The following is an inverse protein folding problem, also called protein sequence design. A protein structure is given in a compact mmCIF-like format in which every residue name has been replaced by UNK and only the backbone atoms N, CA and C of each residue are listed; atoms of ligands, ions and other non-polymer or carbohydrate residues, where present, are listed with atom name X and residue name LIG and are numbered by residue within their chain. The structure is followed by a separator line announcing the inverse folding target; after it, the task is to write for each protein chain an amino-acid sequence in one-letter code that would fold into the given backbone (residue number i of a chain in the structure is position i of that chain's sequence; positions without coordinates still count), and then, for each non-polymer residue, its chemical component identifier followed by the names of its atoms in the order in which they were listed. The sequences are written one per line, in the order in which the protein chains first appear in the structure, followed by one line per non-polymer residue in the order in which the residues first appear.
data_IF_256192115278
#
_entry.id   IF_256192115278
#
_cell.length_a   1.000
_cell.length_b   1.000
_cell.length_c   1.000
_cell.angle_alpha   90.00
_cell.angle_beta   90.00
_cell.angle_gamma   90.00
#
_symmetry.space_group_name_H-M   'P 1'
#
loop_
_entity.id
_entity.type
_entity.pdbx_description
1 polymer ?
#
# COMPACT_ATOMS: atom_id res chain seq x y z
N UNK A 1 -4.07 24.58 11.38
CA UNK A 1 -3.90 24.52 9.83
C UNK A 1 -3.49 23.61 9.74
N UNK A 2 -2.38 23.19 10.01
CA UNK A 2 -0.94 22.12 9.94
C UNK A 2 -1.89 20.82 10.16
N UNK A 3 -2.78 20.26 11.20
CA UNK A 3 -3.33 18.83 11.42
C UNK A 3 -4.16 18.72 9.70
N UNK A 4 -5.02 20.29 9.34
CA UNK A 4 -5.78 19.70 8.17
C UNK A 4 -5.22 19.51 7.06
N UNK A 5 -3.65 20.25 7.02
CA UNK A 5 -3.06 19.75 5.86
C UNK A 5 -2.89 18.51 6.04
N UNK A 6 -2.39 17.46 6.74
CA UNK A 6 -2.20 16.19 6.83
C UNK A 6 -3.20 15.24 6.03
N UNK A 7 -4.57 15.55 6.16
CA UNK A 7 -5.56 14.91 5.43
C UNK A 7 -5.32 15.18 4.33
N UNK A 8 -5.49 16.24 3.48
CA UNK A 8 -4.48 16.30 1.96
C UNK A 8 -3.34 15.71 2.16
N UNK A 9 -2.24 15.58 2.37
CA UNK A 9 -1.15 15.05 2.14
C UNK A 9 -1.18 13.69 2.36
N UNK A 10 -1.13 13.48 3.31
CA UNK A 10 -0.90 11.86 3.70
C UNK A 10 -2.26 10.82 3.71
N UNK A 11 -3.56 11.64 3.27
CA UNK A 11 -4.98 10.70 3.67
C UNK A 11 -5.22 10.87 1.68
N UNK A 12 -5.60 12.31 1.24
CA UNK A 12 -5.60 11.90 0.00
C UNK A 12 -4.86 11.86 -0.95
N UNK A 13 -3.33 12.33 -0.40
CA UNK A 13 -2.19 12.27 -1.94
C UNK A 13 -1.84 10.71 -1.49
N UNK A 14 -1.39 10.15 -0.61
CA UNK A 14 -0.76 8.99 0.07
C UNK A 14 -1.46 7.89 0.24
N UNK A 15 -2.88 7.80 1.05
CA UNK A 15 -3.79 7.22 1.13
C UNK A 15 -4.54 6.40 -0.82
N UNK A 16 -4.91 7.48 -1.21
CA UNK A 16 -5.73 7.45 -2.43
C UNK A 16 -4.82 7.09 -3.21
N UNK A 17 -3.98 7.38 -3.59
CA UNK A 17 -3.07 7.22 -4.56
C UNK A 17 -2.59 5.44 -4.37
N UNK A 18 -2.32 5.05 -2.94
CA UNK A 18 -2.42 3.58 -2.83
C UNK A 18 -3.48 2.97 -3.15
N UNK A 19 -4.52 3.41 -3.46
CA UNK A 19 -6.15 2.29 -3.56
C UNK A 19 -5.80 2.14 -5.12
N UNK A 20 -5.48 3.63 -5.53
CA UNK A 20 -5.31 3.58 -7.07
C UNK A 20 -4.29 2.37 -7.54
N UNK A 21 -3.47 2.58 -7.12
CA UNK A 21 -1.81 1.66 -7.08
C UNK A 21 -2.35 0.31 -7.51
N UNK A 22 -3.17 -0.22 -6.36
CA UNK A 22 -3.56 -1.52 -5.58
C UNK A 22 -4.18 -1.95 -6.77
N UNK A 23 -5.58 -1.10 -7.37
CA UNK A 23 -6.57 -1.70 -8.39
C UNK A 23 -6.02 -1.72 -9.27
N UNK A 24 -4.82 -0.80 -10.05
CA UNK A 24 -3.98 -0.91 -10.94
C UNK A 24 -3.11 -2.10 -10.88
N UNK A 25 -2.45 -2.31 -9.98
CA UNK A 25 -1.56 -3.91 -9.92
C UNK A 25 -3.00 -4.92 -9.94
N UNK A 26 -3.67 -5.14 -9.46
CA UNK A 26 -5.09 -6.06 -9.12
C UNK A 26 -5.28 -6.22 -10.51
N UNK A 27 -5.53 -4.99 -11.14
CA UNK A 27 -6.12 -5.58 -12.45
C UNK A 27 -5.02 -6.01 -13.44
N UNK A 28 -3.67 -5.74 -13.57
CA UNK A 28 -2.71 -6.13 -14.23
C UNK A 28 -2.33 -7.63 -13.65
N UNK A 29 -2.37 -8.19 -12.42
CA UNK A 29 -2.46 -9.68 -11.77
C UNK A 29 -3.74 -10.32 -12.73
N UNK A 30 -4.94 -9.63 -12.89
CA UNK A 30 -5.59 -10.27 -13.65
C UNK A 30 -5.03 -10.57 -14.80
N UNK A 31 -4.90 -9.85 -15.55
CA UNK A 31 -4.72 -9.92 -17.18
C UNK A 31 -3.52 -10.82 -17.49
N UNK A 32 -2.22 -10.62 -17.02
CA UNK A 32 -1.12 -10.51 -17.17
C UNK A 32 -0.90 -12.51 -16.98
N UNK A 33 -0.48 -12.40 -15.00
CA UNK A 33 -0.22 -14.11 -15.21
C UNK A 33 -1.51 -14.81 -15.13
N UNK A 34 -2.42 -14.16 -15.35
CA UNK A 34 -4.31 -15.01 -15.33
C UNK A 34 -4.75 -15.50 -14.08
N UNK A 35 -4.00 -14.86 -12.66
CA UNK A 35 -4.77 -14.89 -11.21
C UNK A 35 -6.10 -15.78 -11.37
N UNK A 36 -6.73 -16.23 -11.01
CA UNK A 36 -7.83 -16.35 -10.34
C UNK A 36 -8.79 -15.30 -9.92
N UNK A 37 -9.72 -14.99 -10.21
CA UNK A 37 -10.18 -13.27 -9.55
C UNK A 37 -10.95 -13.47 -7.63
N UNK A 38 -10.94 -14.72 -7.79
CA UNK A 38 -11.84 -14.86 -6.91
C UNK A 38 -10.17 -14.81 -5.51
N UNK A 39 -9.32 -15.26 -5.83
CA UNK A 39 -8.09 -14.98 -5.22
C UNK A 39 -7.47 -13.30 -4.73
N UNK A 40 -7.64 -13.18 -6.24
CA UNK A 40 -7.24 -11.87 -6.29
C UNK A 40 -8.16 -10.76 -5.50
N UNK A 41 -9.16 -10.87 -5.68
CA UNK A 41 -10.47 -9.86 -5.01
C UNK A 41 -10.32 -10.28 -3.53
N UNK A 42 -10.32 -11.10 -2.77
CA UNK A 42 -9.64 -11.44 -1.44
C UNK A 42 -8.54 -10.42 -0.95
N UNK A 43 -7.34 -11.11 -1.47
CA UNK A 43 -5.96 -10.31 -1.40
C UNK A 43 -6.23 -8.76 -1.49
N UNK A 44 -6.65 -8.42 -2.46
CA UNK A 44 -7.13 -6.72 -2.64
C UNK A 44 -8.14 -6.27 -1.55
N UNK A 45 -8.92 -7.09 -1.27
CA UNK A 45 -10.05 -6.65 0.12
C UNK A 45 -8.86 -6.59 1.72
N UNK A 46 -8.48 -7.49 1.93
CA UNK A 46 -7.27 -7.66 2.90
C UNK A 46 -6.44 -6.63 2.93
N UNK A 47 -5.69 -6.04 1.93
CA UNK A 47 -4.19 -4.91 1.52
C UNK A 47 -5.22 -3.47 1.60
N UNK A 48 -6.35 -3.76 1.28
CA UNK A 48 -6.69 -2.04 1.32
C UNK A 48 -6.93 -2.13 2.78
N UNK A 49 -7.97 -3.20 3.08
CA UNK A 49 -8.84 -2.60 4.61
C UNK A 49 -7.11 -2.88 5.63
N UNK A 50 -5.88 -3.19 5.53
CA UNK A 50 -5.18 -2.77 6.08
C UNK A 50 -4.36 -1.49 6.27
N UNK A 51 -4.23 -1.00 4.66
CA UNK A 51 -4.00 -0.18 4.23
C UNK A 51 -5.01 1.25 4.50
N UNK A 52 -6.09 1.32 4.84
CA UNK A 52 -6.88 2.44 5.23
C UNK A 52 -6.36 2.16 7.04
N UNK A 53 -6.78 1.21 7.31
CA UNK A 53 -6.84 0.93 9.11
C UNK A 53 -5.90 1.34 9.30
N UNK A 54 -4.28 1.25 8.85
CA UNK A 54 -3.35 1.56 9.50
C UNK A 54 -3.30 3.10 9.24
N UNK A 55 -3.23 3.57 7.50
CA UNK A 55 -3.08 4.92 7.20
C UNK A 55 -4.05 5.81 8.06
N UNK A 56 -5.03 5.91 7.90
CA UNK A 56 -6.36 6.67 8.65
C UNK A 56 -5.92 7.15 9.99
N UNK A 57 -5.36 6.45 10.81
CA UNK A 57 -4.36 6.45 12.24
C UNK A 57 -3.55 6.96 12.29
N UNK A 58 -2.57 6.35 11.40
CA UNK A 58 -1.31 6.79 11.09
C UNK A 58 -1.08 7.88 10.78
N UNK A 59 -1.63 8.82 10.06
CA UNK A 59 -1.68 10.27 9.55
C UNK A 59 -1.23 10.79 11.06
N UNK A 60 -1.80 10.54 12.42
CA UNK A 60 -0.95 10.63 13.86
C UNK A 60 0.48 10.90 14.06
N UNK A 61 1.53 10.17 12.80
CA UNK A 61 2.50 10.27 13.05
C UNK A 61 3.28 11.65 12.89
N UNK A 62 2.53 12.55 11.67
CA UNK A 62 2.90 13.97 11.47
C UNK A 62 2.10 14.78 12.54
N UNK A 63 1.41 14.82 13.47
CA UNK A 63 1.12 15.31 14.80
C UNK A 63 2.22 15.47 15.76
N UNK A 64 3.10 14.87 15.63
CA UNK A 64 4.04 14.40 17.11
C UNK A 64 4.50 16.12 17.60
N UNK A 65 4.86 16.81 16.84
CA UNK A 65 5.27 18.01 17.28
C UNK A 65 5.24 19.48 16.93
N UNK A 66 3.44 18.91 16.39
CA UNK A 66 3.24 20.47 16.25
C UNK A 66 1.77 21.06 17.09
N UNK A 67 2.33 20.17 18.11
CA UNK A 67 1.26 20.95 19.14
C UNK A 67 -0.13 20.58 19.26
N UNK A 68 -0.71 19.47 19.01
CA UNK A 68 -1.74 18.59 19.27
C UNK A 68 -1.56 17.21 20.39
N UNK A 69 -2.30 17.45 21.04
CA UNK A 69 -2.81 16.49 21.92
C UNK A 69 -1.82 15.26 21.96
N UNK A 70 -1.12 14.62 23.49
CA UNK A 70 -0.29 13.77 23.37
C UNK A 70 -0.10 12.22 23.27
N UNK A 71 -1.83 11.88 23.33
CA UNK A 71 -2.41 10.71 22.33
C UNK A 71 -1.66 10.35 21.03
N UNK A 72 -1.94 11.50 20.47
CA UNK A 72 -1.68 11.20 19.41
C UNK A 72 0.29 10.47 18.81
N UNK A 73 1.20 11.14 20.09
CA UNK A 73 2.41 10.19 20.02
C UNK A 73 2.11 8.67 20.13
N UNK A 74 1.27 8.46 20.98
CA UNK A 74 0.66 7.06 20.89
C UNK A 74 0.65 6.43 19.76
N UNK A 75 -1.17 6.84 19.45
CA UNK A 75 -2.18 6.50 18.00
C UNK A 75 -0.87 6.44 17.00
N UNK A 76 -0.13 7.78 16.38
CA UNK A 76 0.39 7.82 15.44
C UNK A 76 1.60 6.63 15.50
N UNK A 77 2.39 6.30 16.33
CA UNK A 77 3.42 5.34 16.67
C UNK A 77 2.67 4.13 16.23
N UNK A 78 1.57 3.28 17.16
CA UNK A 78 0.96 2.27 16.87
C UNK A 78 1.16 2.14 15.12
N UNK A 79 -0.02 3.21 14.46
CA UNK A 79 -0.56 2.46 13.41
C UNK A 79 0.50 2.92 12.19
N UNK A 80 1.36 4.11 12.43
CA UNK A 80 1.78 4.34 11.34
C UNK A 80 2.88 3.48 11.32
N UNK A 81 3.38 2.63 12.29
CA UNK A 81 4.13 1.45 12.44
C UNK A 81 3.63 0.09 11.23
N UNK A 82 2.36 0.20 11.90
CA UNK A 82 1.41 -1.02 11.04
C UNK A 82 1.64 -0.67 9.19
N UNK A 83 1.52 0.60 8.50
CA UNK A 83 1.48 0.97 7.27
C UNK A 83 2.46 -0.15 6.58
N UNK A 84 3.58 -0.47 7.24
CA UNK A 84 4.48 -1.65 6.41
C UNK A 84 3.31 -2.66 5.90
N UNK A 85 2.96 -3.18 6.37
CA UNK A 85 1.94 -4.25 6.55
C UNK A 85 1.50 -4.61 5.42
N UNK A 86 0.49 -3.89 4.85
CA UNK A 86 0.05 -3.94 3.51
C UNK A 86 1.21 -3.74 2.30
N UNK A 87 2.70 -2.45 2.20
CA UNK A 87 2.86 -2.98 1.24
C UNK A 87 4.29 -4.02 1.34
N UNK A 88 4.40 -4.57 2.18
CA UNK A 88 4.80 -6.14 1.96
C UNK A 88 3.87 -6.93 1.88
N UNK A 89 2.88 -6.86 1.88
CA UNK A 89 1.61 -7.81 1.60
C UNK A 89 1.63 -7.51 0.18
N UNK A 90 1.26 -6.47 -0.30
CA UNK A 90 1.80 -6.38 -1.58
C UNK A 90 2.67 -6.99 -2.45
N UNK A 91 3.81 -6.63 -2.21
CA UNK A 91 4.86 -7.00 -3.13
C UNK A 91 5.11 -8.44 -3.11
N UNK A 92 4.33 -8.89 -1.74
CA UNK A 92 4.64 -10.91 -1.46
C UNK A 92 3.31 -11.38 -2.62
N UNK A 93 2.29 -10.60 -2.44
CA UNK A 93 1.14 -11.48 -3.38
C UNK A 93 1.52 -11.27 -4.96
N UNK A 94 2.16 -10.18 -5.51
CA UNK A 94 2.98 -9.43 -6.67
C UNK A 94 3.46 -10.80 -7.19
N UNK A 95 4.71 -11.31 -6.12
CA UNK A 95 5.47 -11.95 -6.83
C UNK A 95 4.87 -13.26 -6.63
N UNK A 96 4.46 -13.80 -5.81
CA UNK A 96 3.53 -15.43 -5.93
C UNK A 96 3.15 -15.01 -6.88
N UNK A 97 2.15 -14.30 -7.27
CA UNK A 97 0.93 -14.77 -8.15
C UNK A 97 1.21 -14.43 -9.61
N UNK A 98 2.87 -13.51 -9.57
CA UNK A 98 2.90 -14.29 -10.99
C UNK A 98 4.09 -15.13 -11.45
N UNK A 99 4.68 -15.73 -10.02
CA UNK A 99 5.30 -16.92 -10.18
C UNK A 99 4.59 -18.20 -10.76
N UNK A 100 3.15 -18.18 -9.80
CA UNK A 100 2.43 -19.43 -9.91
C UNK A 100 1.15 -18.92 -10.76
N UNK A 101 1.70 -17.62 -12.10
CA UNK A 101 1.00 -17.46 -12.94
C UNK A 101 1.58 -18.25 -14.46
N UNK A 102 0.12 -19.20 -14.95
CA UNK A 102 0.03 -20.10 -15.50
C UNK A 102 0.30 -19.08 -17.53
N UNK A 103 0.32 -17.74 -17.31
CA UNK A 103 0.06 -17.12 -18.73
C UNK A 103 1.62 -16.37 -19.27
N UNK A 104 2.34 -16.92 -20.48
CA UNK A 104 3.23 -16.33 -21.19
C UNK A 104 2.47 -15.23 -21.84
N UNK A 105 2.59 -13.87 -21.31
CA UNK A 105 1.70 -12.76 -22.11
C UNK A 105 2.80 -11.74 -22.16
N UNK A 106 2.78 -11.43 -23.48
CA UNK A 106 4.09 -10.96 -24.32
C UNK A 106 4.27 -9.53 -24.11
N UNK A 107 3.25 -8.93 -23.22
CA UNK A 107 3.29 -7.53 -22.48
C UNK A 107 4.12 -7.82 -21.21
N UNK A 108 5.81 -7.78 -21.21
CA UNK A 108 6.54 -7.85 -20.55
C UNK A 108 7.31 -6.89 -19.54
N UNK A 109 6.56 -5.52 -20.50
CA UNK A 109 6.83 -4.61 -19.43
C UNK A 109 5.79 -3.95 -18.85
N UNK A 110 4.41 -4.56 -18.93
CA UNK A 110 3.30 -4.27 -17.80
C UNK A 110 3.53 -5.15 -16.48
N UNK A 111 4.34 -6.61 -16.55
CA UNK A 111 4.45 -7.59 -15.93
C UNK A 111 5.87 -6.88 -15.11
N UNK A 112 6.74 -6.39 -15.52
CA UNK A 112 7.80 -5.75 -14.58
C UNK A 112 7.83 -4.88 -13.80
N UNK A 113 6.86 -3.63 -14.41
CA UNK A 113 6.66 -2.79 -14.11
C UNK A 113 5.66 -2.87 -12.68
N UNK A 114 4.43 -4.87 -12.57
CA UNK A 114 3.70 -4.54 -11.74
C UNK A 114 4.75 -4.88 -10.27
N UNK A 115 5.79 -5.85 -10.80
CA UNK A 115 7.00 -6.59 -9.82
C UNK A 115 7.43 -5.06 -9.25
N UNK A 116 8.12 -4.07 -10.34
CA UNK A 116 9.17 -2.70 -10.08
C UNK A 116 8.35 -1.88 -9.02
N UNK A 117 6.82 -1.73 -9.10
CA UNK A 117 6.19 -0.89 -8.77
C UNK A 117 6.05 -1.35 -7.18
N UNK A 118 5.52 -2.33 -7.15
CA UNK A 118 5.01 -3.49 -5.75
C UNK A 118 6.63 -3.05 -4.85
N UNK A 119 7.91 -3.15 -5.24
CA UNK A 119 9.12 -3.25 -4.60
C UNK A 119 9.00 -1.66 -4.40
N UNK A 120 9.09 -1.15 -5.22
CA UNK A 120 9.60 0.18 -4.78
C UNK A 120 8.52 0.94 -3.65
N UNK A 121 7.40 0.45 -3.98
CA UNK A 121 6.33 0.53 -2.62
C UNK A 121 7.03 0.69 -1.23
N UNK A 122 7.24 -0.86 -1.26
CA UNK A 122 7.61 -1.60 0.25
C UNK A 122 8.88 -1.05 0.43
N UNK A 123 10.17 -1.30 -0.43
CA UNK A 123 10.95 -0.14 0.07
C UNK A 123 11.26 0.99 0.47
N UNK A 124 10.43 1.91 -0.76
CA UNK A 124 10.38 3.15 -0.59
C UNK A 124 9.21 3.77 0.74
N UNK A 125 8.40 3.55 0.82
CA UNK A 125 7.67 3.68 2.23
C UNK A 125 7.14 3.15 2.80
N UNK A 126 7.55 1.58 2.93
CA UNK A 126 7.26 0.45 3.88
C UNK A 126 8.74 0.43 4.44
N UNK A 127 10.07 0.60 4.00
CA UNK A 127 11.64 0.15 4.94
C UNK A 127 11.56 1.87 4.95
N UNK A 128 11.79 2.83 4.04
CA UNK A 128 12.48 4.19 4.14
C UNK A 128 11.35 4.93 4.93
N UNK A 129 10.32 4.67 4.96
CA UNK A 129 9.16 5.33 5.98
C UNK A 129 9.28 5.09 7.07
N UNK A 130 10.02 3.61 7.68
CA UNK A 130 10.03 3.60 8.81
C UNK A 130 11.46 4.45 9.55
N UNK A 131 12.78 4.68 8.55
CA UNK A 131 13.55 5.18 9.37
C UNK A 131 13.85 6.53 9.49
#
# INVERSE_FOLDING_TARGET
DKMYWWFVVHLWVEATWELVLAAILGFLLLKLPGVDREVLEKWLYVIVATALFSGILGTGHHFYWIGTPGYWQWVGSIFSTFEVVPFFAMLRFAFIMVWKGRKNHPNKAALLWSLGSSTVAFFGAGVWGLM
#
